data_IF_854075540372
#
_entry.id   IF_854075540372
#
_cell.length_a   1.000
_cell.length_b   1.000
_cell.length_c   1.000
_cell.angle_alpha   90.00
_cell.angle_beta   90.00
_cell.angle_gamma   90.00
#
_symmetry.space_group_name_H-M   'P 1'
#
loop_
_entity.id
_entity.type
_entity.pdbx_description
1 polymer ?
#
# COMPACT_ATOMS: atom_id res chain seq x y z
N UNK A 1 -15.00 -0.61 22.75
CA UNK A 1 -14.76 -2.05 21.98
C UNK A 1 -15.86 -1.41 20.83
N UNK A 2 -15.72 -0.25 20.35
CA UNK A 2 -16.30 0.51 19.59
C UNK A 2 -16.40 0.50 18.17
N UNK A 3 -15.61 1.33 17.81
CA UNK A 3 -14.98 1.56 16.51
C UNK A 3 -14.31 0.53 15.53
N UNK A 4 -13.44 -0.67 16.27
CA UNK A 4 -13.00 -1.67 15.70
C UNK A 4 -14.13 -3.17 15.17
N UNK A 5 -15.06 -3.39 15.48
CA UNK A 5 -16.23 -3.78 14.58
C UNK A 5 -16.86 -3.66 13.24
N UNK A 6 -16.71 -1.70 13.39
CA UNK A 6 -17.77 -1.20 12.46
C UNK A 6 -16.94 -1.55 10.86
N UNK A 7 -15.86 -1.25 11.01
CA UNK A 7 -14.40 -1.44 9.50
C UNK A 7 -14.67 -2.92 8.87
N UNK A 8 -14.73 -4.31 9.73
CA UNK A 8 -14.88 -5.46 9.59
C UNK A 8 -16.56 -5.98 8.41
N UNK A 9 -17.35 -5.01 9.33
CA UNK A 9 -18.96 -5.28 8.30
C UNK A 9 -19.10 -4.60 7.42
N UNK A 10 -18.19 -3.01 7.29
CA UNK A 10 -18.13 -2.72 6.04
C UNK A 10 -16.55 -2.08 5.80
N UNK A 11 -15.94 -2.94 4.34
CA UNK A 11 -14.59 -2.72 4.14
C UNK A 11 -15.17 -1.99 2.76
N UNK A 12 -15.44 -0.34 3.34
CA UNK A 12 -15.64 0.61 2.46
C UNK A 12 -14.61 1.59 2.45
N UNK A 13 -13.63 1.79 2.03
CA UNK A 13 -12.82 3.38 1.87
C UNK A 13 -13.79 3.88 1.24
N UNK A 14 -14.82 5.01 2.17
CA UNK A 14 -15.29 6.00 1.52
C UNK A 14 -14.68 7.35 1.02
N UNK A 15 -14.12 7.07 -0.55
CA UNK A 15 -13.40 8.29 -1.16
C UNK A 15 -14.89 9.30 -1.27
N UNK A 16 -14.29 10.52 -1.12
CA UNK A 16 -15.91 11.93 -1.24
C UNK A 16 -15.66 11.67 -3.07
N UNK A 17 -17.06 11.02 -3.78
CA UNK A 17 -16.81 10.93 -5.08
C UNK A 17 -17.28 12.00 -5.92
N UNK A 18 -16.05 12.95 -6.58
CA UNK A 18 -16.18 13.98 -7.40
C UNK A 18 -16.08 12.79 -8.95
N UNK A 19 -16.99 12.87 -9.48
CA UNK A 19 -17.08 11.41 -10.95
C UNK A 19 -15.54 11.92 -11.64
N UNK A 20 -14.59 12.34 -11.47
CA UNK A 20 -13.35 12.74 -11.93
C UNK A 20 -12.19 12.32 -11.56
N UNK A 21 -12.08 11.76 -10.04
CA UNK A 21 -10.76 11.82 -8.89
C UNK A 21 -9.91 10.51 -9.60
N UNK A 22 -10.68 9.79 -10.61
CA UNK A 22 -9.90 8.73 -11.28
C UNK A 22 -8.97 8.75 -12.56
N UNK A 23 -7.35 8.79 -12.54
CA UNK A 23 -6.73 8.64 -13.66
C UNK A 23 -6.13 7.61 -14.13
N UNK A 24 -5.38 7.90 -15.26
CA UNK A 24 -4.74 6.00 -15.84
C UNK A 24 -3.48 6.81 -16.26
N UNK A 25 -2.30 6.39 -16.53
CA UNK A 25 -1.46 6.43 -17.38
C UNK A 25 -0.10 7.75 -16.61
N UNK A 26 0.79 7.79 -17.00
CA UNK A 26 2.27 8.32 -15.63
C UNK A 26 1.84 9.74 -15.49
N UNK A 27 1.76 10.73 -17.07
CA UNK A 27 1.30 11.91 -17.52
C UNK A 27 0.23 12.43 -16.61
N UNK A 28 -0.88 11.87 -16.90
CA UNK A 28 -2.53 12.03 -16.66
C UNK A 28 -2.22 12.07 -15.02
N UNK A 29 -1.72 11.14 -14.26
CA UNK A 29 -1.62 10.55 -12.91
C UNK A 29 -0.40 11.71 -11.95
N UNK A 30 0.42 12.23 -12.41
CA UNK A 30 1.44 13.00 -12.31
C UNK A 30 0.81 14.49 -12.22
N UNK A 31 0.21 15.06 -13.00
CA UNK A 31 -0.43 16.10 -13.67
C UNK A 31 -1.92 16.01 -12.30
N UNK A 32 -2.18 15.41 -12.02
CA UNK A 32 -3.51 15.09 -10.91
C UNK A 32 -2.69 15.21 -9.58
N UNK A 33 -1.95 14.70 -9.22
CA UNK A 33 -1.02 14.98 -8.09
C UNK A 33 -0.78 16.46 -8.16
N UNK A 34 0.34 16.71 -9.04
CA UNK A 34 0.43 18.20 -8.45
C UNK A 34 -0.56 19.08 -8.66
N UNK A 35 -1.59 19.17 -9.14
CA UNK A 35 -2.75 20.07 -8.78
C UNK A 35 -3.18 19.82 -7.90
N UNK A 36 -2.66 18.23 -6.85
CA UNK A 36 -3.60 18.04 -5.43
C UNK A 36 -2.33 19.08 -4.66
N UNK A 37 -1.41 19.32 -4.68
CA UNK A 37 -0.20 19.27 -3.64
C UNK A 37 -0.16 20.66 -4.30
N UNK A 38 -0.68 21.43 -5.25
CA UNK A 38 -0.47 22.75 -5.37
C UNK A 38 -1.28 23.48 -4.37
N UNK A 39 0.18 24.78 -3.56
CA UNK A 39 -0.46 25.49 -3.20
C UNK A 39 -0.12 24.99 -1.32
N UNK A 40 0.65 23.82 -1.33
CA UNK A 40 0.45 23.31 -0.44
C UNK A 40 1.92 23.16 0.58
N UNK A 41 2.20 24.01 1.75
CA UNK A 41 3.89 23.83 2.54
C UNK A 41 3.48 22.60 2.92
N UNK A 42 2.85 22.35 3.86
CA UNK A 42 3.09 21.03 4.10
C UNK A 42 1.67 20.07 3.90
N UNK A 43 2.14 18.94 3.86
CA UNK A 43 0.57 17.83 3.18
C UNK A 43 2.01 16.58 3.35
N UNK A 44 0.83 15.42 3.56
CA UNK A 44 1.17 14.31 4.00
C UNK A 44 0.09 13.52 3.19
N UNK A 45 1.03 13.11 2.13
CA UNK A 45 0.49 12.14 1.00
C UNK A 45 0.39 10.63 1.53
N UNK A 46 -1.00 10.07 1.54
CA UNK A 46 -0.88 8.30 1.78
C UNK A 46 -1.17 8.10 0.48
N UNK A 47 -0.25 6.69 -0.07
CA UNK A 47 -0.49 6.63 -1.12
C UNK A 47 -0.34 4.87 -1.22
N UNK A 48 -1.70 4.45 -0.98
CA UNK A 48 -2.09 2.96 -0.49
C UNK A 48 -1.72 2.30 -1.71
N UNK A 49 -1.23 0.95 -1.80
CA UNK A 49 -0.56 0.49 -2.59
C UNK A 49 -1.69 -1.02 -2.97
N UNK A 50 -2.36 -0.90 -3.52
CA UNK A 50 -3.10 -2.72 -4.30
C UNK A 50 -2.07 -4.20 -4.31
N UNK A 51 -2.11 -4.65 -3.48
CA UNK A 51 -1.07 -5.97 -3.65
C UNK A 51 -0.77 -5.96 -5.39
N UNK A 52 -0.01 -5.73 -5.99
CA UNK A 52 0.69 -6.02 -7.40
C UNK A 52 1.10 -4.76 -7.90
N UNK A 53 0.40 -3.91 -7.58
CA UNK A 53 1.17 -2.18 -7.72
C UNK A 53 2.81 -2.11 -7.90
N UNK A 54 3.27 -1.58 -8.43
CA UNK A 54 4.65 -1.52 -8.90
C UNK A 54 5.18 -0.40 -8.25
N UNK A 55 5.67 -0.39 -6.98
CA UNK A 55 6.20 0.60 -5.90
C UNK A 55 7.46 1.43 -7.12
N UNK A 56 7.93 0.74 -7.43
CA UNK A 56 8.99 1.94 -8.09
C UNK A 56 8.21 2.88 -9.27
N UNK A 57 7.57 2.27 -9.91
CA UNK A 57 6.43 3.01 -10.63
C UNK A 57 5.82 4.08 -9.49
N UNK A 58 5.77 4.03 -8.37
CA UNK A 58 4.98 4.98 -7.38
C UNK A 58 5.96 6.14 -7.40
N UNK A 59 7.25 5.34 -6.92
CA UNK A 59 8.17 6.46 -6.29
C UNK A 59 8.68 7.57 -7.37
N UNK A 60 8.73 6.51 -8.94
CA UNK A 60 8.84 7.98 -9.92
C UNK A 60 8.18 8.82 -9.87
N UNK A 61 6.95 8.91 -10.05
CA UNK A 61 5.82 9.36 -10.33
C UNK A 61 5.60 10.29 -9.07
N UNK A 62 6.48 10.00 -7.92
CA UNK A 62 6.13 10.89 -6.56
C UNK A 62 8.30 12.09 -7.04
N UNK A 63 9.08 11.82 -7.45
CA UNK A 63 9.77 12.54 -7.80
C UNK A 63 9.57 13.64 -7.79
N UNK A 64 10.43 14.83 -7.57
CA UNK A 64 10.12 16.00 -8.15
C UNK A 64 8.93 16.46 -7.54
N UNK A 65 7.91 15.65 -6.81
CA UNK A 65 6.91 16.90 -6.13
C UNK A 65 7.25 17.33 -4.80
N UNK A 66 8.71 17.20 -4.53
CA UNK A 66 9.11 17.77 -3.34
C UNK A 66 8.77 17.39 -2.12
N UNK A 67 9.05 15.95 -1.82
CA UNK A 67 8.61 15.14 -0.56
C UNK A 67 10.24 15.25 0.49
N UNK A 68 10.15 16.20 1.24
CA UNK A 68 11.28 15.87 2.23
C UNK A 68 11.72 14.77 2.89
N UNK A 69 10.64 13.82 3.53
CA UNK A 69 10.59 12.45 4.09
C UNK A 69 9.37 11.61 3.28
N UNK A 70 10.07 10.53 3.02
CA UNK A 70 9.43 9.56 2.07
C UNK A 70 9.91 8.17 3.31
N UNK A 71 8.71 7.65 3.06
CA UNK A 71 8.07 6.00 4.37
C UNK A 71 7.71 5.45 3.38
N UNK A 72 8.48 3.78 3.59
CA UNK A 72 7.74 2.70 3.08
C UNK A 72 6.83 1.88 3.90
N UNK A 73 5.77 2.11 4.17
CA UNK A 73 4.54 1.39 4.79
C UNK A 73 4.94 -0.20 5.17
N UNK A 74 5.28 -0.75 4.29
CA UNK A 74 5.73 -2.47 3.70
C UNK A 74 6.71 -2.45 4.91
N UNK A 75 8.08 -1.74 5.32
CA UNK A 75 8.91 -1.92 5.76
C UNK A 75 8.39 -1.91 7.82
N UNK A 76 7.60 -1.08 8.04
CA UNK A 76 7.02 -1.56 9.09
C UNK A 76 6.20 -2.42 9.26
N UNK A 77 5.89 -3.40 8.38
CA UNK A 77 5.42 -4.93 8.33
C UNK A 77 6.14 -5.87 9.17
N UNK A 78 5.60 -7.04 9.58
CA UNK A 78 6.47 -8.42 10.07
C UNK A 78 7.55 -8.10 9.24
N UNK A 79 8.63 -9.16 9.55
CA UNK A 79 9.61 -9.91 8.95
C UNK A 79 8.92 -11.04 7.50
N UNK A 80 8.78 -11.02 6.80
CA UNK A 80 8.58 -12.00 6.18
C UNK A 80 8.12 -13.71 6.19
N UNK A 81 9.41 -14.48 7.64
CA UNK A 81 9.09 -15.20 7.96
C UNK A 81 8.21 -15.31 8.88
N UNK A 82 8.00 -14.35 9.56
CA UNK A 82 7.06 -13.95 10.79
C UNK A 82 5.48 -13.98 10.77
N UNK A 83 5.65 -12.92 9.39
CA UNK A 83 4.45 -13.43 8.68
C UNK A 83 4.03 -14.26 7.77
N UNK A 84 4.75 -15.26 7.52
CA UNK A 84 4.34 -16.57 7.08
C UNK A 84 4.15 -17.55 8.17
N UNK A 85 4.80 -17.39 9.32
CA UNK A 85 4.42 -18.20 10.39
C UNK A 85 2.81 -17.84 11.37
N UNK A 86 2.92 -16.25 11.17
CA UNK A 86 1.74 -15.42 11.71
C UNK A 86 0.09 -16.44 11.17
N UNK A 87 0.19 -16.53 9.39
CA UNK A 87 -0.65 -16.64 8.71
C UNK A 87 -0.87 -17.83 8.22
N UNK A 88 0.34 -18.76 8.81
CA UNK A 88 -0.11 -20.51 8.96
C UNK A 88 -1.29 -21.25 9.41
N UNK A 89 -1.78 -20.57 10.59
CA UNK A 89 -2.96 -20.80 11.28
C UNK A 89 -4.24 -20.79 10.96
N UNK A 90 -4.01 -19.58 9.74
CA UNK A 90 -5.23 -19.01 8.42
C UNK A 90 -5.11 -20.15 7.45
N UNK A 91 -4.19 -20.65 6.97
CA UNK A 91 -3.72 -21.57 5.43
C UNK A 91 -3.89 -22.53 6.05
N UNK A 92 -4.71 -23.22 4.69
CA UNK A 92 -5.07 -24.50 5.03
C UNK A 92 -4.31 -25.68 3.60
N UNK A 93 -4.02 -26.92 3.75
CA UNK A 93 -3.70 -27.44 2.61
C UNK A 93 -4.49 -27.20 1.18
N UNK A 94 -5.67 -26.15 1.26
CA UNK A 94 -6.32 -26.11 0.16
C UNK A 94 -5.19 -24.91 -0.85
N UNK A 95 -4.88 -24.66 -2.29
CA UNK A 95 -3.90 -24.06 -2.46
C UNK A 95 -4.73 -22.42 -2.79
N UNK A 96 -5.71 -22.78 -2.65
CA UNK A 96 -6.60 -21.47 -3.08
C UNK A 96 -7.25 -20.66 -1.98
N UNK A 97 -8.02 -21.39 -1.37
CA UNK A 97 -8.57 -20.92 -0.05
C UNK A 97 -8.20 -21.36 1.32
N UNK A 98 -8.13 -20.08 2.38
CA UNK A 98 -8.01 -19.84 3.82
C UNK A 98 -9.21 -20.10 4.04
N UNK A 99 -8.76 -20.08 6.23
CA UNK A 99 -9.74 -20.13 6.97
C UNK A 99 -10.31 -18.39 6.64
N UNK A 100 -11.22 -17.81 7.13
CA UNK A 100 -11.90 -16.38 7.14
C UNK A 100 -11.49 -16.23 8.40
N UNK A 101 -10.48 -15.23 8.21
CA UNK A 101 -9.93 -14.50 9.71
C UNK A 101 -10.74 -13.30 10.14
N UNK A 102 -10.80 -12.77 11.57
CA UNK A 102 -10.81 -11.90 11.79
C UNK A 102 -9.66 -10.89 12.18
N UNK A 103 -8.35 -10.94 12.34
CA UNK A 103 -7.59 -10.13 12.21
C UNK A 103 -7.73 -9.05 11.23
N UNK A 104 -6.73 -7.81 11.77
CA UNK A 104 -6.58 -6.76 10.94
C UNK A 104 -5.86 -6.39 9.97
N UNK A 105 -5.25 -5.53 9.44
CA UNK A 105 -3.97 -5.53 8.64
C UNK A 105 -3.05 -5.38 9.22
N UNK A 106 -3.51 -4.39 10.17
CA UNK A 106 -2.80 -3.61 11.26
C UNK A 106 -1.97 -4.57 12.22
N UNK A 107 -2.65 -5.81 12.63
CA UNK A 107 -1.83 -7.10 13.05
C UNK A 107 -0.67 -7.61 12.65
N UNK A 108 -0.14 -7.40 11.79
CA UNK A 108 0.98 -7.32 10.95
C UNK A 108 2.00 -7.05 10.64
N UNK A 109 1.90 -5.67 11.60
CA UNK A 109 2.83 -4.22 11.09
C UNK A 109 3.72 -4.21 12.96
N UNK A 110 4.75 -4.04 13.26
CA UNK A 110 5.26 -4.05 14.17
C UNK A 110 5.23 -2.88 14.70
N UNK A 111 4.63 -2.60 16.03
CA UNK A 111 4.29 -1.50 16.64
C UNK A 111 5.35 -0.40 17.12
N UNK A 112 6.69 -0.52 17.42
CA UNK A 112 7.14 0.40 17.55
C UNK A 112 8.00 0.58 15.93
N UNK A 113 8.18 -0.02 15.03
CA UNK A 113 8.39 0.70 13.91
C UNK A 113 7.07 1.24 13.27
N UNK A 114 5.96 1.28 13.62
CA UNK A 114 5.06 2.24 13.21
C UNK A 114 4.99 3.32 14.04
N UNK A 115 5.13 3.67 15.33
CA UNK A 115 5.27 4.63 16.30
C UNK A 115 6.73 5.57 15.42
N UNK A 116 7.63 4.92 15.21
CA UNK A 116 9.27 5.66 14.40
C UNK A 116 8.50 5.73 13.32
N UNK A 117 7.62 5.59 12.44
CA UNK A 117 7.69 6.10 11.11
C UNK A 117 6.52 7.34 11.18
N UNK A 118 5.07 7.28 12.23
CA UNK A 118 4.64 8.49 13.02
C UNK A 118 5.52 9.05 13.61
N UNK A 119 6.32 9.38 13.99
CA UNK A 119 7.17 10.41 14.81
C UNK A 119 8.17 10.95 13.25
N UNK A 120 8.59 10.05 12.09
CA UNK A 120 9.43 10.92 11.46
C UNK A 120 7.99 11.39 10.39
N UNK A 121 7.08 11.06 10.16
CA UNK A 121 5.71 12.06 9.16
C UNK A 121 5.10 13.42 10.25
N UNK A 122 5.28 13.78 11.68
CA UNK A 122 4.83 14.55 12.59
C UNK A 122 6.42 15.24 12.37
N UNK A 123 7.67 14.98 11.54
CA UNK A 123 8.73 16.69 11.57
C UNK A 123 8.66 16.67 10.32
N UNK A 124 8.44 15.53 9.53
CA UNK A 124 8.36 16.32 7.77
C UNK A 124 7.89 17.04 7.74
N UNK A 125 7.50 17.80 6.46
CA UNK A 125 6.37 19.10 6.41
C UNK A 125 5.65 18.27 5.02
N UNK A 126 6.73 18.08 3.86
CA UNK A 126 6.12 16.78 3.09
C UNK A 126 6.29 16.11 2.85
N UNK A 127 6.04 15.50 3.13
CA UNK A 127 5.51 13.88 3.83
C UNK A 127 4.88 12.92 2.51
N UNK A 128 5.31 11.55 1.98
CA UNK A 128 5.15 10.68 1.42
C UNK A 128 4.97 9.28 2.20
N UNK A 129 3.80 8.81 2.47
CA UNK A 129 3.88 7.49 3.41
C UNK A 129 3.25 6.59 1.67
N UNK A 130 3.74 5.38 1.06
CA UNK A 130 3.60 5.02 0.22
C UNK A 130 3.87 3.19 0.54
N UNK A 131 2.73 2.33 -0.41
CA UNK A 131 2.95 0.93 -0.07
C UNK A 131 1.66 0.47 0.34
N UNK A 132 1.81 -0.75 1.09
CA UNK A 132 1.13 -1.57 1.60
C UNK A 132 0.45 -1.05 2.76
N UNK A 133 -0.82 -0.89 3.13
CA UNK A 133 -1.21 -0.23 4.32
C UNK A 133 -0.45 1.07 4.64
N UNK A 134 0.02 1.74 3.82
CA UNK A 134 0.42 3.63 4.12
C UNK A 134 -0.73 4.19 4.92
N UNK A 135 -2.13 3.83 5.09
CA UNK A 135 -3.13 4.73 5.84
C UNK A 135 -3.26 4.23 6.69
N UNK A 136 -2.20 3.08 7.51
CA UNK A 136 -2.02 2.83 8.92
C UNK A 136 -1.33 3.54 9.63
N UNK A 137 -0.19 4.19 8.73
CA UNK A 137 0.83 5.26 9.39
C UNK A 137 0.56 6.25 9.58
N UNK A 138 -0.30 6.76 8.47
CA UNK A 138 -1.01 8.15 8.79
C UNK A 138 -2.39 8.17 7.88
N UNK A 139 -3.58 8.35 8.36
CA UNK A 139 -4.63 8.85 7.60
C UNK A 139 -4.28 9.50 5.96
N UNK A 140 -3.28 10.58 6.27
CA UNK A 140 -2.91 11.61 4.88
C UNK A 140 -3.61 13.01 4.77
N UNK A 141 -3.20 14.27 4.43
CA UNK A 141 -4.28 14.71 4.00
C UNK A 141 -4.50 14.71 2.37
N UNK A 142 -3.85 13.77 1.51
CA UNK A 142 -4.30 13.91 0.50
C UNK A 142 -4.20 11.87 0.48
N UNK A 143 -5.39 11.45 0.08
CA UNK A 143 -5.26 9.59 0.03
C UNK A 143 -5.08 9.54 -1.61
N UNK A 144 -4.30 8.85 -2.14
CA UNK A 144 -4.07 8.51 -3.57
C UNK A 144 -3.92 6.83 -3.30
N UNK A 145 -4.88 5.74 -3.82
CA UNK A 145 -5.61 4.81 -3.73
C UNK A 145 -4.67 3.94 -5.41
N UNK A 146 -3.44 3.75 -5.50
CA UNK A 146 -2.63 2.72 -6.73
C UNK A 146 -3.37 1.56 -6.55
N UNK A 147 -4.36 2.05 -7.94
CA UNK A 147 -5.19 0.18 -8.53
C UNK A 147 -4.13 -0.43 -9.39
N UNK A 148 -4.04 -1.67 -9.56
CA UNK A 148 -3.64 -2.09 -11.02
C UNK A 148 -4.97 -2.99 -11.53
N UNK A 149 -5.35 -3.15 -12.85
CA UNK A 149 -6.50 -4.10 -13.44
C UNK A 149 -5.82 -5.66 -13.31
N UNK A 150 -6.58 -6.58 -12.95
CA UNK A 150 -6.36 -8.06 -12.69
C UNK A 150 -5.50 -8.75 -14.29
N UNK A 151 -5.98 -8.14 -14.78
CA UNK A 151 -4.85 -8.17 -16.59
C UNK A 151 -3.78 -7.84 -16.43
N UNK A 152 -3.39 -6.72 -15.85
CA UNK A 152 -2.31 -5.92 -16.16
C UNK A 152 -1.00 -7.16 -14.39
N UNK A 153 -2.09 -7.13 -13.74
CA UNK A 153 -1.36 -8.08 -12.64
C UNK A 153 -0.88 -9.57 -13.46
N UNK A 154 -1.45 -10.19 -14.34
CA UNK A 154 -1.67 -11.53 -14.90
C UNK A 154 -0.70 -11.29 -16.07
N UNK A 155 -0.45 -10.19 -17.02
CA UNK A 155 0.99 -10.54 -17.72
C UNK A 155 2.24 -9.89 -16.97
N UNK A 156 2.36 -9.32 -15.89
CA UNK A 156 3.41 -8.78 -14.88
C UNK A 156 3.60 -9.93 -14.27
N UNK A 157 3.01 -11.26 -13.97
CA UNK A 157 3.36 -12.29 -13.36
C UNK A 157 4.07 -13.07 -14.45
N UNK A 158 3.07 -13.16 -15.47
CA UNK A 158 3.86 -13.71 -17.01
C UNK A 158 5.10 -13.90 -17.20
N UNK A 159 5.17 -11.68 -17.03
CA UNK A 159 6.96 -11.59 -17.28
C UNK A 159 7.78 -11.61 -15.77
N UNK A 160 7.63 -12.82 -15.37
CA UNK A 160 8.32 -12.65 -14.10
C UNK A 160 8.52 -11.30 -13.55
N UNK A 161 7.74 -10.44 -13.35
CA UNK A 161 7.67 -8.82 -12.88
C UNK A 161 6.71 -9.11 -11.18
N UNK A 162 8.27 -9.29 -10.37
CA UNK A 162 7.92 -9.38 -8.83
C UNK A 162 7.28 -8.21 -8.05
N UNK A 163 6.10 -7.93 -7.93
CA UNK A 163 5.43 -7.06 -6.91
C UNK A 163 5.16 -7.23 -5.50
N UNK A 164 6.16 -6.82 -4.48
CA UNK A 164 6.01 -7.51 -3.09
C UNK A 164 6.66 -8.41 -3.01
N UNK A 165 7.56 -8.85 -3.29
CA UNK A 165 7.84 -10.28 -2.27
C UNK A 165 9.50 -10.22 -2.13
N UNK A 166 9.92 -10.80 -0.88
CA UNK A 166 10.76 -10.73 -0.30
C UNK A 166 12.29 -11.39 -1.26
N UNK A 167 13.37 -11.31 -1.86
CA UNK A 167 14.31 -11.92 -2.62
C UNK A 167 14.49 -13.60 -2.04
N UNK A 168 14.16 -14.31 -2.96
CA UNK A 168 14.17 -15.84 -2.93
C UNK A 168 13.47 -16.66 -3.21
N UNK A 169 11.92 -16.24 -3.18
CA UNK A 169 10.95 -17.19 -3.87
C UNK A 169 10.79 -16.84 -5.19
N UNK A 170 11.41 -17.38 -6.24
CA UNK A 170 11.03 -17.70 -7.36
C UNK A 170 10.08 -18.60 -7.63
N UNK A 171 9.09 -18.43 -8.36
CA UNK A 171 7.57 -19.36 -8.76
C UNK A 171 8.46 -20.52 -10.18
N UNK A 172 8.62 -21.79 -9.51
CA UNK A 172 8.75 -22.54 -10.79
C UNK A 172 8.35 -22.09 -11.84
N UNK A 173 9.16 -21.40 -12.92
CA UNK A 173 8.65 -21.60 -14.24
C UNK A 173 8.63 -23.25 -14.57
N UNK A 174 7.44 -23.97 -14.27
CA UNK A 174 7.21 -24.94 -14.87
C UNK A 174 5.51 -25.04 -15.22
N UNK A 175 5.12 -24.98 -15.82
CA UNK A 175 3.77 -25.59 -16.12
C UNK A 175 3.03 -24.77 -18.14
N UNK A 176 3.84 -25.40 -19.21
CA UNK A 176 3.42 -25.90 -20.33
C UNK A 176 1.77 -26.59 -20.10
#
# INVERSE_FOLDING_TARGET
MTERCEEMLHPILPIAAQAKSACRGTEACAAALTKALAGRAEVTVAWECFPGVDQEEVLALAEGLGFDTVLHADDCALPPQELDDALEQDLTQDRVFGILTVRSLGDFFVPEKVAQARQAIQRGKRVLVYGVGATLLAPGDVLVYADITRWELQLRFRRGRKTGAPPGKTCPSSAR
#
